data_IF_579234412254
#
_entry.id   IF_579234412254
#
_cell.length_a   1.000
_cell.length_b   1.000
_cell.length_c   1.000
_cell.angle_alpha   90.00
_cell.angle_beta   90.00
_cell.angle_gamma   90.00
#
_symmetry.space_group_name_H-M   'P 1'
#
loop_
_entity.id
_entity.type
_entity.pdbx_description
1 polymer ?
#
# COMPACT_ATOMS: atom_id res chain seq x y z
N UNK A 1 63.52 18.02 -1.92
CA UNK A 1 64.52 17.22 -2.14
C UNK A 1 65.41 17.58 -0.93
N UNK A 2 66.36 16.33 -0.28
CA UNK A 2 66.53 14.84 -0.67
C UNK A 2 65.94 13.58 0.68
N UNK A 3 66.13 12.69 0.33
CA UNK A 3 65.85 11.87 0.93
C UNK A 3 67.33 11.67 1.93
N UNK A 4 67.05 10.97 3.07
CA UNK A 4 67.44 9.42 3.26
C UNK A 4 67.38 8.84 4.47
N UNK A 5 66.83 7.64 5.30
CA UNK A 5 67.22 6.80 6.58
C UNK A 5 66.59 5.77 5.74
N UNK A 6 67.09 4.61 5.16
CA UNK A 6 68.16 3.88 5.90
C UNK A 6 67.80 3.27 7.58
N UNK A 7 67.20 2.09 7.67
CA UNK A 7 67.65 0.30 7.88
C UNK A 7 66.48 -0.36 7.76
N UNK A 8 66.27 -1.24 7.29
CA UNK A 8 67.29 -2.66 6.94
C UNK A 8 67.06 -3.72 8.13
N UNK A 9 66.13 -5.23 7.93
CA UNK A 9 66.24 -5.61 9.45
C UNK A 9 65.02 -6.88 9.00
N UNK A 10 65.24 -8.15 8.48
CA UNK A 10 64.47 -9.23 8.43
C UNK A 10 65.47 -10.58 9.34
N UNK A 11 64.51 -11.37 9.75
CA UNK A 11 65.06 -12.31 10.81
C UNK A 11 64.09 -11.88 12.06
N UNK A 12 63.59 -12.81 12.45
CA UNK A 12 63.80 -14.62 12.65
C UNK A 12 62.09 -15.36 13.61
N UNK A 13 62.42 -16.73 12.54
CA UNK A 13 61.67 -17.76 12.94
C UNK A 13 61.53 -17.90 14.64
N UNK A 14 60.55 -18.35 15.58
CA UNK A 14 60.34 -18.86 16.54
C UNK A 14 59.94 -19.79 16.44
N UNK A 15 60.75 -21.10 16.84
CA UNK A 15 60.38 -22.60 17.00
C UNK A 15 59.11 -23.40 17.21
N UNK A 16 58.69 -24.15 16.55
CA UNK A 16 57.47 -25.15 17.02
C UNK A 16 57.72 -25.63 18.53
N UNK A 17 57.63 -25.65 19.47
CA UNK A 17 57.35 -26.89 20.35
C UNK A 17 56.04 -27.34 20.10
N UNK A 18 55.97 -28.47 19.82
CA UNK A 18 54.94 -29.37 19.97
C UNK A 18 54.20 -29.00 21.19
N UNK A 19 53.28 -28.57 21.39
CA UNK A 19 52.41 -29.33 22.71
C UNK A 19 50.98 -29.20 22.18
N UNK A 20 50.71 -30.88 21.19
CA UNK A 20 49.47 -31.58 20.80
C UNK A 20 48.38 -31.65 21.68
N UNK A 21 47.23 -31.13 21.62
CA UNK A 21 46.14 -31.11 21.59
C UNK A 21 45.40 -30.24 22.35
N UNK A 22 44.51 -30.01 20.84
CA UNK A 22 43.00 -29.54 21.31
C UNK A 22 42.81 -28.75 19.61
N UNK A 23 42.93 -29.52 18.36
CA UNK A 23 42.71 -29.05 17.40
C UNK A 23 41.68 -29.56 16.68
N UNK A 24 40.62 -29.61 16.48
CA UNK A 24 40.03 -28.84 15.24
C UNK A 24 38.58 -28.00 15.38
N UNK A 25 38.04 -27.52 15.98
CA UNK A 25 37.12 -26.96 16.17
C UNK A 25 36.95 -25.28 15.93
N UNK A 26 38.07 -24.58 16.32
CA UNK A 26 38.50 -23.10 16.28
C UNK A 26 38.56 -22.88 14.83
N UNK A 27 39.44 -23.16 13.86
CA UNK A 27 40.03 -22.45 12.97
C UNK A 27 38.76 -22.87 11.69
N UNK A 28 37.51 -22.99 11.80
CA UNK A 28 36.44 -22.21 10.69
C UNK A 28 35.96 -21.32 11.18
N UNK A 29 35.92 -20.63 12.61
CA UNK A 29 35.43 -19.23 12.66
C UNK A 29 36.13 -18.08 12.64
N UNK A 30 36.69 -18.05 12.56
CA UNK A 30 37.94 -17.16 11.48
C UNK A 30 37.39 -16.74 9.97
N UNK A 31 36.87 -17.81 9.15
CA UNK A 31 37.28 -17.36 8.03
C UNK A 31 35.39 -16.83 7.76
N UNK A 32 34.58 -17.77 8.20
CA UNK A 32 33.31 -17.61 8.03
C UNK A 32 32.93 -16.17 8.22
N UNK A 33 32.92 -15.89 9.66
CA UNK A 33 32.31 -14.22 10.25
C UNK A 33 32.93 -13.87 9.28
N UNK A 34 34.37 -13.66 8.81
CA UNK A 34 35.14 -12.63 8.14
C UNK A 34 34.28 -12.33 6.96
N UNK A 35 34.32 -13.84 6.07
CA UNK A 35 33.38 -13.60 4.47
C UNK A 35 32.21 -12.92 4.99
N UNK A 36 31.36 -13.33 5.88
CA UNK A 36 29.96 -12.51 5.99
C UNK A 36 30.39 -11.10 6.03
N UNK A 37 30.94 -10.96 7.05
CA UNK A 37 31.40 -9.27 7.07
C UNK A 37 31.92 -8.66 5.59
N UNK A 38 32.71 -9.33 5.22
CA UNK A 38 33.44 -8.60 3.89
C UNK A 38 31.97 -8.56 3.03
N UNK A 39 30.95 -9.45 2.66
CA UNK A 39 30.11 -9.56 1.51
C UNK A 39 28.80 -8.57 2.64
N UNK A 40 28.46 -8.04 3.70
CA UNK A 40 27.78 -7.10 4.19
C UNK A 40 28.18 -5.44 3.98
N UNK A 41 29.61 -5.74 4.23
CA UNK A 41 29.99 -4.50 3.61
C UNK A 41 30.21 -4.16 2.00
N UNK A 42 30.20 -4.79 0.85
CA UNK A 42 30.24 -4.62 -0.15
C UNK A 42 28.30 -4.53 -0.64
N UNK A 43 27.50 -4.82 0.00
CA UNK A 43 26.28 -4.72 0.01
C UNK A 43 25.51 -3.85 0.25
N UNK A 44 24.87 -2.99 -0.53
CA UNK A 44 24.38 -1.95 -0.53
C UNK A 44 23.08 -1.54 0.19
N UNK A 45 22.89 -3.10 1.59
CA UNK A 45 22.14 -2.76 2.36
C UNK A 45 22.74 -1.74 3.78
N UNK A 46 22.06 -0.47 3.37
CA UNK A 46 22.36 0.62 4.04
C UNK A 46 21.81 -0.21 5.45
N UNK A 47 23.43 0.01 6.69
CA UNK A 47 22.81 0.01 8.22
C UNK A 47 24.00 -1.60 8.55
N UNK A 48 23.76 -2.24 7.86
CA UNK A 48 24.78 -3.57 8.08
C UNK A 48 26.34 -3.61 8.50
N UNK A 49 26.77 -2.70 7.80
CA UNK A 49 28.17 -2.79 7.70
C UNK A 49 28.67 -1.76 9.28
N UNK A 50 27.88 -0.95 9.91
CA UNK A 50 28.01 -0.39 11.46
C UNK A 50 27.72 -1.50 12.61
N UNK A 51 27.18 -2.26 12.04
CA UNK A 51 26.97 -3.95 12.86
C UNK A 51 28.51 -4.60 13.33
N UNK A 52 28.53 -4.60 12.02
CA UNK A 52 30.33 -5.27 11.77
C UNK A 52 31.42 -4.52 12.43
N UNK A 53 31.52 -2.74 13.09
CA UNK A 53 32.61 -2.22 12.91
C UNK A 53 32.99 -2.53 14.34
N UNK A 54 34.75 -2.20 14.43
CA UNK A 54 35.02 -2.73 15.82
C UNK A 54 34.58 -1.66 16.99
N UNK A 55 33.67 -1.88 17.70
CA UNK A 55 33.04 -0.86 18.85
C UNK A 55 32.47 -2.14 20.26
N UNK A 56 31.95 -0.75 21.15
CA UNK A 56 31.51 -1.57 21.97
C UNK A 56 30.30 -2.52 21.72
N UNK A 57 29.88 -3.34 22.38
CA UNK A 57 28.98 -4.24 22.38
C UNK A 57 27.67 -3.47 22.33
N UNK A 58 27.31 -2.49 23.23
CA UNK A 58 26.11 -1.48 23.33
C UNK A 58 25.92 -0.97 21.75
N UNK A 59 26.80 -0.22 21.40
CA UNK A 59 26.83 0.28 19.85
C UNK A 59 25.87 -0.54 18.94
N UNK A 60 26.92 -2.04 18.80
CA UNK A 60 25.85 -2.79 18.03
C UNK A 60 24.95 -3.52 18.29
N UNK A 61 24.58 -3.80 19.38
CA UNK A 61 22.91 -3.77 19.81
C UNK A 61 21.82 -2.92 19.60
N UNK A 62 22.42 -1.66 19.73
CA UNK A 62 21.74 -0.33 19.06
C UNK A 62 21.68 -0.35 17.43
N UNK A 63 22.47 -0.59 17.31
CA UNK A 63 22.45 -0.49 15.71
C UNK A 63 21.74 -1.63 15.37
N UNK A 64 21.71 -3.35 15.33
CA UNK A 64 21.20 -4.04 15.16
C UNK A 64 19.87 -4.06 15.18
N UNK A 65 19.18 -3.04 16.69
CA UNK A 65 17.87 -3.21 16.87
C UNK A 65 17.45 -2.23 16.34
N UNK A 66 17.68 -0.98 15.59
CA UNK A 66 17.92 0.10 14.70
C UNK A 66 17.27 -0.84 13.26
N UNK A 67 18.56 -1.63 12.51
CA UNK A 67 18.33 -2.04 11.00
C UNK A 67 17.09 -2.92 11.28
N UNK A 68 17.23 -3.94 12.61
CA UNK A 68 15.86 -4.98 12.70
C UNK A 68 14.37 -4.31 12.59
N UNK A 69 14.43 -3.07 13.59
CA UNK A 69 13.23 -2.21 13.46
C UNK A 69 12.88 -1.73 12.06
N UNK A 70 13.90 -0.79 11.58
CA UNK A 70 13.66 -0.49 10.04
C UNK A 70 12.91 -1.53 9.33
N UNK A 71 13.45 -3.11 9.19
CA UNK A 71 13.33 -4.32 8.20
C UNK A 71 12.17 -4.39 8.25
N UNK A 72 11.59 -4.48 9.48
CA UNK A 72 10.44 -5.14 9.94
C UNK A 72 9.42 -4.30 9.54
N UNK A 73 9.45 -2.83 9.88
CA UNK A 73 8.97 -1.80 9.37
C UNK A 73 8.77 -1.13 7.67
N UNK A 74 9.73 -1.92 6.83
CA UNK A 74 9.52 -1.86 5.70
C UNK A 74 8.88 -2.77 4.71
N UNK A 75 8.51 -4.34 5.46
CA UNK A 75 8.26 -5.05 5.21
C UNK A 75 6.81 -5.18 5.25
N UNK A 76 6.50 -4.98 6.68
CA UNK A 76 5.07 -4.10 7.17
C UNK A 76 4.13 -3.23 6.19
N UNK A 77 5.49 -1.99 5.80
CA UNK A 77 4.92 -1.39 4.66
C UNK A 77 4.16 -1.97 3.18
N UNK A 78 5.57 -2.65 2.76
CA UNK A 78 5.47 -3.02 1.27
C UNK A 78 3.90 -4.26 1.46
N UNK A 79 3.61 -5.07 2.33
CA UNK A 79 2.31 -6.01 2.65
C UNK A 79 1.13 -5.13 2.71
N UNK A 80 1.57 -3.82 2.80
CA UNK A 80 0.17 -3.12 3.08
C UNK A 80 -0.41 -2.29 2.04
N UNK A 81 0.40 -1.97 1.30
CA UNK A 81 1.01 -1.72 0.42
C UNK A 81 0.28 -2.88 -1.38
N UNK A 82 0.07 -3.90 -1.28
CA UNK A 82 0.79 -5.26 -1.73
C UNK A 82 -1.14 -5.60 -2.02
N UNK A 83 -1.30 -5.33 -0.63
CA UNK A 83 -2.48 -6.16 -0.21
C UNK A 83 -3.93 -4.80 -0.72
N UNK A 84 -3.02 -3.43 -0.71
CA UNK A 84 -3.88 -2.16 -0.90
C UNK A 84 -4.26 -2.61 -2.59
N UNK A 85 -3.07 -2.90 -3.09
CA UNK A 85 -2.74 -2.96 -4.81
C UNK A 85 -4.07 -3.79 -5.34
N UNK A 86 -3.99 -4.95 -4.26
CA UNK A 86 -4.64 -6.37 -4.78
C UNK A 86 -6.16 -5.78 -4.70
N UNK A 87 -6.66 -5.38 -3.61
CA UNK A 87 -7.74 -4.58 -3.43
C UNK A 87 -8.25 -4.44 -4.64
N UNK A 88 -7.72 -3.84 -5.82
CA UNK A 88 -7.77 -2.88 -7.06
C UNK A 88 -8.63 -1.68 -6.80
N UNK A 89 -8.58 -0.75 -5.59
CA UNK A 89 -9.29 0.49 -5.38
C UNK A 89 -9.52 1.55 -6.78
N UNK A 90 -10.04 1.74 -7.12
CA UNK A 90 -11.08 2.69 -8.15
C UNK A 90 -11.11 3.86 -7.26
N UNK A 91 -10.08 5.19 -7.68
CA UNK A 91 -10.31 5.91 -7.22
C UNK A 91 -11.05 6.78 -8.52
N UNK A 92 -12.55 7.13 -8.23
CA UNK A 92 -13.38 8.01 -8.82
C UNK A 92 -13.24 9.32 -8.36
N UNK A 93 -12.75 10.20 -9.67
CA UNK A 93 -12.14 11.73 -9.10
C UNK A 93 -13.29 12.61 -9.64
N UNK A 94 -13.51 13.42 -8.82
CA UNK A 94 -15.00 14.21 -9.19
C UNK A 94 -14.72 15.49 -9.47
N UNK A 95 -14.30 15.96 -11.05
CA UNK A 95 -14.21 17.41 -11.05
C UNK A 95 -15.08 18.17 -11.23
N UNK A 96 -15.36 19.22 -11.14
CA UNK A 96 -16.84 19.84 -11.47
C UNK A 96 -16.39 21.18 -12.21
N UNK A 97 -16.41 20.71 -13.82
CA UNK A 97 -15.79 21.63 -14.51
C UNK A 97 -16.98 22.40 -15.71
N UNK A 98 -17.59 24.04 -15.23
CA UNK A 98 -18.10 24.59 -15.92
C UNK A 98 -18.35 24.32 -17.86
N UNK A 99 -18.91 24.03 -18.61
CA UNK A 99 -18.81 23.57 -19.81
C UNK A 99 -19.94 24.65 -20.10
N UNK A 100 -19.61 25.58 -20.55
CA UNK A 100 -20.19 26.93 -21.46
C UNK A 100 -21.41 26.07 -22.66
N UNK A 101 -21.47 24.90 -22.86
CA UNK A 101 -22.38 24.49 -23.70
C UNK A 101 -22.40 23.13 -23.45
N UNK A 102 -24.06 22.76 -23.07
CA UNK A 102 -24.61 21.49 -22.56
C UNK A 102 -25.31 20.97 -23.47
N UNK A 103 -25.25 19.55 -23.64
CA UNK A 103 -26.41 19.01 -24.42
C UNK A 103 -27.57 18.85 -23.59
N UNK A 104 -28.70 19.51 -23.92
CA UNK A 104 -29.92 19.20 -23.53
C UNK A 104 -30.40 17.73 -23.30
N UNK A 105 -30.71 17.70 -21.98
CA UNK A 105 -30.95 15.93 -21.79
C UNK A 105 -32.51 15.65 -22.80
N UNK A 106 -32.83 14.49 -22.90
CA UNK A 106 -33.77 13.75 -23.25
C UNK A 106 -34.75 14.20 -21.93
N UNK A 107 -36.08 15.30 -22.27
CA UNK A 107 -37.31 15.62 -20.93
C UNK A 107 -38.14 14.28 -21.34
N UNK A 108 -38.04 13.24 -20.33
CA UNK A 108 -39.49 12.62 -20.56
C UNK A 108 -40.66 12.95 -19.84
N UNK A 109 -41.89 13.18 -20.66
CA UNK A 109 -42.95 14.02 -19.76
C UNK A 109 -44.07 12.91 -19.76
N UNK A 110 -44.90 12.91 -18.96
CA UNK A 110 -45.54 11.66 -18.80
C UNK A 110 -46.74 12.25 -18.23
N UNK A 111 -47.94 11.94 -18.42
CA UNK A 111 -49.21 12.36 -18.12
C UNK A 111 -49.18 11.71 -16.53
N UNK A 112 -49.25 12.57 -15.47
CA UNK A 112 -49.79 11.80 -14.37
C UNK A 112 -50.72 10.83 -14.06
N UNK A 113 -52.20 11.24 -14.84
CA UNK A 113 -53.01 9.92 -15.37
C UNK A 113 -52.51 8.96 -16.49
N UNK A 114 -52.88 7.81 -16.03
CA UNK A 114 -52.40 6.79 -16.61
C UNK A 114 -52.97 5.93 -17.45
N UNK A 115 -54.59 6.15 -17.58
CA UNK A 115 -55.82 6.26 -18.94
C UNK A 115 -56.10 7.68 -18.68
N UNK A 116 -56.15 7.57 -20.36
CA UNK A 116 -57.09 8.64 -21.04
C UNK A 116 -58.64 9.00 -20.97
N UNK A 117 -58.92 9.90 -20.62
CA UNK A 117 -60.53 10.03 -20.34
C UNK A 117 -61.25 10.27 -21.76
N UNK A 118 -61.08 9.18 -22.16
CA UNK A 118 -61.84 8.83 -24.07
C UNK A 118 -63.50 8.28 -23.42
N UNK A 119 -64.00 8.77 -24.36
CA UNK A 119 -65.57 7.98 -23.94
C UNK A 119 -65.96 6.61 -24.46
N UNK A 120 -64.91 5.82 -25.23
CA UNK A 120 -64.66 4.05 -25.08
C UNK A 120 -64.23 3.93 -24.21
N UNK A 121 -63.09 4.09 -23.67
CA UNK A 121 -62.64 3.70 -22.15
C UNK A 121 -63.84 3.69 -21.22
N UNK A 122 -64.92 4.71 -21.15
CA UNK A 122 -65.97 5.49 -20.38
C UNK A 122 -67.39 4.42 -20.42
N UNK A 123 -67.26 3.50 -21.54
CA UNK A 123 -68.13 2.64 -21.80
C UNK A 123 -67.34 1.56 -21.31
N UNK A 124 -66.40 1.19 -21.56
CA UNK A 124 -66.19 -0.50 -21.31
C UNK A 124 -66.21 -0.92 -20.02
N UNK A 125 -66.73 -2.20 -20.05
CA UNK A 125 -67.52 -2.77 -19.13
C UNK A 125 -66.49 -3.35 -17.81
N UNK A 126 -65.04 -3.31 -18.54
CA UNK A 126 -63.84 -3.53 -17.35
C UNK A 126 -63.40 -2.55 -16.88
N UNK A 127 -63.20 -1.56 -17.59
CA UNK A 127 -62.25 -0.04 -17.51
C UNK A 127 -62.75 1.40 -16.95
N UNK A 128 -64.28 1.22 -17.24
CA UNK A 128 -65.19 2.34 -16.52
C UNK A 128 -64.92 2.40 -15.32
N UNK A 129 -65.17 1.26 -14.17
CA UNK A 129 -64.98 1.60 -12.83
C UNK A 129 -63.27 1.50 -12.36
N UNK A 130 -62.55 1.55 -13.27
CA UNK A 130 -61.09 2.13 -12.89
C UNK A 130 -60.89 3.23 -13.32
N UNK A 131 -61.45 4.03 -14.36
CA UNK A 131 -61.55 5.12 -14.66
C UNK A 131 -62.41 6.33 -13.29
N UNK A 132 -63.51 5.50 -12.46
CA UNK A 132 -64.01 6.30 -11.36
C UNK A 132 -63.63 6.60 -10.65
N UNK A 133 -62.47 4.93 -9.95
CA UNK A 133 -61.37 5.06 -8.85
C UNK A 133 -60.84 5.95 -9.11
N UNK A 134 -60.10 5.85 -10.50
CA UNK A 134 -58.49 7.02 -10.55
C UNK A 134 -59.44 8.32 -10.18
N UNK A 135 -60.26 8.78 -10.97
CA UNK A 135 -60.84 10.14 -10.58
C UNK A 135 -61.15 10.84 -9.21
N UNK A 136 -61.78 9.91 -8.26
CA UNK A 136 -61.87 9.72 -6.69
C UNK A 136 -60.65 10.07 -6.23
N UNK A 137 -59.15 8.99 -6.45
CA UNK A 137 -58.29 9.08 -5.83
C UNK A 137 -57.76 10.49 -6.12
N UNK A 138 -57.57 10.72 -7.53
CA UNK A 138 -57.08 12.16 -7.91
C UNK A 138 -57.83 13.28 -7.07
N UNK A 139 -58.87 13.37 -6.96
CA UNK A 139 -59.52 14.62 -6.39
C UNK A 139 -59.63 14.55 -4.93
N UNK A 140 -59.36 13.30 -4.01
CA UNK A 140 -58.68 13.17 -2.73
C UNK A 140 -57.03 13.64 -2.82
N UNK A 141 -56.03 13.38 -3.46
CA UNK A 141 -54.91 13.47 -3.71
C UNK A 141 -54.75 15.16 -4.02
N UNK A 142 -55.53 15.80 -4.84
CA UNK A 142 -55.97 17.39 -5.33
C UNK A 142 -55.74 18.33 -3.63
N UNK A 143 -56.76 17.59 -3.34
CA UNK A 143 -57.00 18.71 -1.93
C UNK A 143 -56.47 18.33 -0.58
N UNK A 144 -55.80 17.20 -0.90
CA UNK A 144 -54.26 16.84 0.31
C UNK A 144 -53.08 17.79 -0.78
N UNK A 145 -53.21 17.99 -1.30
CA UNK A 145 -52.07 18.96 -1.73
C UNK A 145 -51.19 19.67 -0.53
N UNK A 146 -49.91 19.95 -0.51
CA UNK A 146 -49.32 21.44 0.38
C UNK A 146 -50.11 22.67 -0.37
N UNK A 147 -50.97 23.41 0.22
CA UNK A 147 -51.14 24.69 0.12
C UNK A 147 -50.22 25.44 0.18
N UNK A 148 -49.41 25.49 -1.15
CA UNK A 148 -48.58 27.11 -0.95
C UNK A 148 -48.91 28.15 -0.80
#
# INVERSE_FOLDING_TARGET
>A
MTIKNKEGGYMDGKEISVGEKEDEEEMEKVTAGSRVASFFNSTTIHGVGRIYGRGGWWRRGCWLTLWACMTVWALYQITSVALDYAQYPTKITRSSEHERVMEFPAVTLCSLSPLPASRELASHPIWAPFLTYQHTSYSEGLLSGPSR
#
